data_IF_650323535185
#
_entry.id   IF_650323535185
#
_cell.length_a   1.000
_cell.length_b   1.000
_cell.length_c   1.000
_cell.angle_alpha   90.00
_cell.angle_beta   90.00
_cell.angle_gamma   90.00
#
_symmetry.space_group_name_H-M   'P 1'
#
loop_
_entity.id
_entity.type
_entity.pdbx_description
1 polymer ?
#
# COMPACT_ATOMS: atom_id res chain seq x y z
N UNK A 1 -46.73 38.42 -36.76
CA UNK A 1 -46.48 37.17 -38.40
C UNK A 1 -45.34 36.10 -37.98
N UNK A 2 -45.42 34.75 -37.71
CA UNK A 2 -44.59 33.89 -37.97
C UNK A 2 -43.99 33.39 -36.68
N UNK A 3 -44.04 32.81 -36.01
CA UNK A 3 -44.07 31.08 -35.55
C UNK A 3 -42.89 30.61 -36.75
N UNK A 4 -41.74 30.07 -36.02
CA UNK A 4 -41.83 28.92 -35.67
C UNK A 4 -40.55 27.97 -35.32
N UNK A 5 -41.05 26.80 -34.01
CA UNK A 5 -40.27 25.53 -33.38
C UNK A 5 -39.14 25.57 -33.35
N UNK A 6 -38.53 24.76 -32.45
CA UNK A 6 -38.73 24.46 -31.71
C UNK A 6 -37.88 23.32 -30.28
N UNK A 7 -38.19 23.78 -29.43
CA UNK A 7 -37.68 23.20 -28.12
C UNK A 7 -37.42 21.31 -28.32
N UNK A 8 -36.32 20.89 -28.03
CA UNK A 8 -35.83 19.61 -27.91
C UNK A 8 -34.87 19.56 -26.77
N UNK A 9 -34.82 18.98 -25.81
CA UNK A 9 -35.28 18.36 -25.62
C UNK A 9 -34.78 17.60 -23.64
N UNK A 10 -35.07 17.82 -23.03
CA UNK A 10 -34.26 17.17 -21.62
C UNK A 10 -34.90 16.13 -21.23
N UNK A 11 -34.26 14.64 -21.58
CA UNK A 11 -34.04 13.73 -21.25
C UNK A 11 -33.45 13.59 -19.57
N UNK A 12 -34.50 13.85 -19.07
CA UNK A 12 -34.86 13.34 -17.83
C UNK A 12 -35.25 11.57 -17.93
N UNK A 13 -34.08 10.66 -17.67
CA UNK A 13 -34.38 9.45 -16.92
C UNK A 13 -34.82 9.56 -16.06
N UNK A 14 -36.47 8.94 -15.80
CA UNK A 14 -37.02 8.57 -15.09
C UNK A 14 -37.03 7.21 -15.07
N UNK A 15 -36.37 6.67 -13.98
CA UNK A 15 -36.27 5.19 -13.94
C UNK A 15 -37.47 4.69 -13.18
N UNK A 16 -38.50 4.78 -13.43
CA UNK A 16 -39.32 4.15 -12.43
C UNK A 16 -38.77 2.63 -11.52
N UNK A 17 -38.09 2.93 -10.36
CA UNK A 17 -38.07 1.75 -9.71
C UNK A 17 -38.99 1.36 -9.16
N UNK A 18 -39.93 0.55 -9.63
CA UNK A 18 -41.04 -0.46 -9.20
C UNK A 18 -40.58 -1.17 -7.94
N UNK A 19 -41.22 -0.47 -7.08
CA UNK A 19 -41.02 -1.25 -5.48
C UNK A 19 -41.38 -3.01 -5.75
N UNK A 20 -40.20 -3.66 -6.23
CA UNK A 20 -40.38 -5.14 -5.57
C UNK A 20 -39.61 -5.22 -3.87
N UNK A 21 -40.57 -4.92 -2.95
CA UNK A 21 -40.10 -4.79 -1.53
C UNK A 21 -40.28 -6.90 -1.71
N UNK A 22 -38.94 -7.31 -1.96
CA UNK A 22 -38.54 -8.56 -1.79
C UNK A 22 -38.61 -8.64 -0.11
N UNK A 23 -39.67 -9.39 0.35
CA UNK A 23 -39.65 -9.79 1.72
C UNK A 23 -38.26 -11.04 1.83
N UNK A 24 -37.37 -10.42 2.19
CA UNK A 24 -36.31 -11.37 2.75
C UNK A 24 -36.26 -11.81 3.77
N UNK A 25 -36.97 -13.21 4.20
CA UNK A 25 -37.18 -14.03 4.88
C UNK A 25 -35.89 -13.97 5.39
N UNK A 26 -35.91 -13.68 7.07
CA UNK A 26 -34.44 -13.53 7.53
C UNK A 26 -34.57 -15.35 7.87
N UNK A 27 -33.89 -16.07 6.70
CA UNK A 27 -33.92 -17.12 6.67
C UNK A 27 -32.17 -17.65 7.72
N UNK A 28 -32.42 -17.44 9.45
CA UNK A 28 -31.02 -17.55 10.23
C UNK A 28 -31.05 -18.78 10.23
N UNK A 29 -30.22 -19.53 8.59
CA UNK A 29 -29.59 -21.04 8.85
C UNK A 29 -28.81 -20.57 9.95
N UNK A 30 -29.21 -21.38 11.31
CA UNK A 30 -28.26 -21.50 12.31
C UNK A 30 -26.91 -22.52 11.59
N UNK A 31 -25.89 -22.13 11.12
CA UNK A 31 -25.14 -22.60 11.01
C UNK A 31 -24.57 -23.88 11.39
N UNK A 32 -24.66 -24.47 11.74
CA UNK A 32 -24.12 -25.98 12.26
C UNK A 32 -22.65 -26.07 11.83
N UNK A 33 -21.24 -25.13 11.85
CA UNK A 33 -20.45 -25.46 11.97
C UNK A 33 -19.94 -26.86 12.29
N UNK A 34 -19.37 -27.65 11.59
CA UNK A 34 -19.24 -29.06 12.07
C UNK A 34 -18.15 -29.29 11.36
N UNK A 35 -17.05 -30.33 12.18
CA UNK A 35 -15.94 -30.79 11.39
C UNK A 35 -14.94 -29.74 11.09
N UNK A 36 -14.32 -30.09 9.78
CA UNK A 36 -13.13 -28.64 9.25
C UNK A 36 -13.99 -27.25 9.16
N UNK A 37 -15.29 -27.24 8.73
CA UNK A 37 -16.00 -25.78 9.18
C UNK A 37 -16.26 -24.96 10.04
N UNK A 38 -15.65 -25.67 11.33
CA UNK A 38 -15.72 -25.22 12.31
C UNK A 38 -14.16 -24.38 12.84
N UNK A 39 -13.04 -25.55 12.68
CA UNK A 39 -11.68 -25.39 12.56
C UNK A 39 -10.93 -24.40 12.20
N UNK A 40 -11.39 -24.28 10.84
CA UNK A 40 -11.02 -23.57 9.49
C UNK A 40 -11.21 -22.44 9.03
N UNK A 41 -11.32 -20.99 9.20
CA UNK A 41 -12.02 -19.91 8.58
C UNK A 41 -11.78 -20.06 7.04
N UNK A 42 -10.35 -20.44 6.65
CA UNK A 42 -9.39 -20.71 5.46
C UNK A 42 -8.96 -21.86 5.04
N UNK A 43 -9.73 -22.26 4.42
CA UNK A 43 -8.85 -23.94 3.43
C UNK A 43 -8.30 -23.70 2.29
N UNK A 44 -7.04 -23.12 2.28
CA UNK A 44 -6.59 -22.85 1.04
C UNK A 44 -5.56 -23.97 0.28
N UNK A 45 -6.19 -24.65 -0.64
CA UNK A 45 -5.69 -25.56 -1.96
C UNK A 45 -4.20 -25.75 -1.88
N UNK A 46 -3.98 -24.52 -2.14
CA UNK A 46 -2.33 -24.13 -2.31
C UNK A 46 -1.71 -23.34 -0.97
N UNK A 47 -0.60 -24.50 -0.02
CA UNK A 47 -0.02 -24.00 0.90
C UNK A 47 0.50 -22.36 0.83
N UNK A 48 -0.12 -22.04 2.07
CA UNK A 48 0.41 -20.31 2.53
C UNK A 48 1.68 -20.19 1.45
N UNK A 49 2.63 -20.77 2.04
CA UNK A 49 4.11 -20.08 1.39
C UNK A 49 4.27 -21.07 0.43
N UNK A 50 3.55 -21.55 -0.77
CA UNK A 50 3.98 -21.85 -1.73
C UNK A 50 5.17 -21.36 -2.66
N UNK A 51 4.61 -20.39 -2.63
CA UNK A 51 5.31 -19.02 -3.76
C UNK A 51 6.72 -18.45 -3.11
N UNK A 52 7.16 -18.59 -1.90
CA UNK A 52 7.78 -17.61 -1.19
C UNK A 52 8.99 -17.88 -1.75
N UNK A 53 9.56 -19.22 -2.56
CA UNK A 53 11.03 -19.73 -2.89
C UNK A 53 10.78 -19.10 -4.63
N UNK A 54 9.98 -19.16 -4.94
CA UNK A 54 10.14 -18.09 -6.39
C UNK A 54 10.15 -16.61 -6.61
N UNK A 55 9.77 -16.18 -5.11
CA UNK A 55 9.88 -14.78 -5.08
C UNK A 55 11.29 -13.86 -5.88
N UNK A 56 11.09 -13.08 -6.97
CA UNK A 56 11.98 -12.20 -7.37
C UNK A 56 12.56 -11.38 -6.06
N UNK A 57 13.95 -10.92 -6.67
CA UNK A 57 14.60 -10.12 -5.67
C UNK A 57 14.38 -8.94 -5.97
N UNK A 58 14.62 -8.07 -5.14
CA UNK A 58 14.68 -6.47 -5.31
C UNK A 58 15.49 -5.76 -5.47
N UNK A 59 14.63 -4.77 -6.96
CA UNK A 59 15.95 -4.54 -7.83
C UNK A 59 17.03 -3.48 -7.11
N UNK A 60 18.19 -3.40 -7.18
CA UNK A 60 19.19 -1.94 -6.54
C UNK A 60 18.75 -0.71 -8.16
N UNK A 61 18.07 0.08 -7.80
CA UNK A 61 18.20 0.74 -9.06
C UNK A 61 19.25 1.59 -9.52
N UNK A 62 19.64 2.27 -10.49
CA UNK A 62 20.95 2.94 -11.18
C UNK A 62 20.94 3.99 -10.18
N UNK A 63 22.44 4.61 -10.19
CA UNK A 63 22.42 5.57 -9.29
C UNK A 63 22.20 6.54 -9.67
N UNK A 64 22.49 7.23 -11.25
CA UNK A 64 21.87 8.12 -11.69
C UNK A 64 20.30 8.42 -11.29
N UNK A 65 19.61 7.60 -11.89
CA UNK A 65 17.87 7.87 -11.66
C UNK A 65 17.39 8.20 -10.43
N UNK A 66 18.31 6.91 -9.08
CA UNK A 66 17.40 7.12 -8.23
C UNK A 66 18.18 8.83 -7.33
N UNK A 67 19.61 9.63 -8.15
CA UNK A 67 19.63 11.17 -7.88
C UNK A 67 18.84 11.35 -8.52
N UNK A 68 18.15 11.35 -9.88
CA UNK A 68 17.41 12.31 -10.20
C UNK A 68 16.18 12.43 -9.72
N UNK A 69 15.61 11.18 -9.33
CA UNK A 69 14.38 11.52 -8.78
C UNK A 69 14.51 11.78 -7.04
N UNK A 70 15.69 12.09 -6.43
CA UNK A 70 15.75 12.17 -5.69
C UNK A 70 15.69 13.93 -5.40
N UNK A 71 16.65 14.87 -7.06
CA UNK A 71 16.33 16.21 -7.19
C UNK A 71 14.85 16.35 -7.53
N UNK A 72 14.25 15.78 -8.30
CA UNK A 72 12.97 15.91 -8.79
C UNK A 72 11.88 16.19 -7.57
N UNK A 73 12.42 15.39 -6.59
CA UNK A 73 11.05 15.46 -5.09
C UNK A 73 11.91 16.77 -4.59
N UNK A 74 13.23 17.25 -3.98
CA UNK A 74 13.64 18.14 -3.58
C UNK A 74 13.53 19.31 -4.27
N UNK A 75 13.09 19.65 -5.20
CA UNK A 75 12.77 20.74 -6.14
C UNK A 75 11.49 21.35 -5.86
N UNK A 76 10.78 19.98 -5.32
CA UNK A 76 9.21 20.62 -4.82
C UNK A 76 9.29 21.34 -3.35
N UNK A 77 9.99 21.33 -2.46
CA UNK A 77 10.45 21.34 -1.03
C UNK A 77 11.03 22.60 -0.52
N UNK A 78 12.46 22.53 -1.51
CA UNK A 78 13.89 23.27 -1.71
C UNK A 78 13.48 24.56 -1.94
N UNK A 79 13.75 26.01 -1.88
CA UNK A 79 14.51 26.93 -2.22
C UNK A 79 14.81 27.06 -3.42
N UNK A 80 14.88 27.75 -4.31
CA UNK A 80 16.08 27.80 -5.63
C UNK A 80 17.37 27.94 -4.76
N UNK A 81 17.87 28.90 -4.13
CA UNK A 81 19.00 28.80 -3.61
C UNK A 81 19.60 27.67 -2.65
N UNK A 82 18.77 26.90 -2.12
CA UNK A 82 19.48 25.91 -1.69
C UNK A 82 18.98 24.81 -2.30
N UNK A 83 17.99 24.55 -3.47
CA UNK A 83 18.13 23.67 -3.97
C UNK A 83 19.24 23.65 -4.98
N UNK A 84 19.87 24.11 -5.40
CA UNK A 84 20.94 24.67 -6.15
C UNK A 84 22.32 24.06 -5.19
N UNK A 85 22.24 24.31 -3.94
CA UNK A 85 23.35 23.50 -3.45
C UNK A 85 23.10 22.12 -3.24
N UNK A 86 22.46 21.67 -2.88
CA UNK A 86 21.92 19.90 -2.93
C UNK A 86 22.06 19.72 -4.15
N UNK A 87 21.57 20.32 -5.68
CA UNK A 87 21.96 19.52 -6.69
C UNK A 87 23.61 19.28 -7.37
N UNK A 88 24.42 20.44 -6.43
CA UNK A 88 25.81 20.60 -6.50
C UNK A 88 26.18 19.55 -5.70
N UNK A 89 25.96 19.15 -4.59
CA UNK A 89 26.04 18.05 -3.25
C UNK A 89 25.59 16.44 -4.27
N UNK A 90 24.72 16.42 -4.52
CA UNK A 90 24.25 14.87 -5.04
C UNK A 90 24.85 15.02 -6.76
N UNK A 91 24.99 15.69 -7.22
CA UNK A 91 25.89 15.39 -8.67
C UNK A 91 27.63 15.41 -8.28
N UNK A 92 27.88 15.79 -7.29
CA UNK A 92 29.17 15.43 -6.36
C UNK A 92 29.11 13.97 -6.04
N UNK A 93 28.50 13.96 -5.30
CA UNK A 93 28.11 12.61 -5.25
C UNK A 93 27.83 11.13 -6.28
N UNK A 94 27.32 11.64 -6.65
CA UNK A 94 26.83 10.77 -8.12
C UNK A 94 28.36 10.51 -8.89
N UNK A 95 29.50 11.19 -8.78
CA UNK A 95 30.49 11.05 -9.59
C UNK A 95 31.71 10.44 -8.76
N UNK A 96 31.43 10.62 -7.69
CA UNK A 96 32.77 10.18 -6.58
C UNK A 96 32.33 9.20 -5.76
N UNK A 97 31.88 9.05 -4.14
CA UNK A 97 31.72 8.32 -3.48
C UNK A 97 30.54 7.75 -3.60
N UNK A 98 29.39 7.92 -4.35
CA UNK A 98 28.42 7.06 -4.94
C UNK A 98 28.43 6.12 -5.69
N UNK A 99 29.56 5.95 -6.22
CA UNK A 99 29.91 4.69 -7.01
C UNK A 99 30.91 4.03 -6.49
N UNK A 100 31.58 4.19 -6.10
CA UNK A 100 31.79 2.87 -5.03
C UNK A 100 31.07 2.58 -3.93
N UNK A 101 30.19 3.43 -3.08
CA UNK A 101 28.71 2.62 -2.74
C UNK A 101 28.12 2.41 -3.18
N UNK A 102 27.86 2.15 -4.09
CA UNK A 102 26.83 1.54 -5.23
C UNK A 102 27.52 0.25 -5.75
N UNK A 103 28.81 0.13 -5.97
CA UNK A 103 29.55 -0.97 -6.06
C UNK A 103 29.53 -1.50 -4.75
N UNK A 104 30.05 -1.51 -3.90
CA UNK A 104 29.48 -2.24 -2.36
C UNK A 104 28.08 -2.89 -2.43
N UNK A 105 27.36 -1.88 -2.44
CA UNK A 105 26.06 -2.35 -2.53
C UNK A 105 25.17 -3.21 -3.09
N UNK A 106 26.03 -3.26 -4.51
CA UNK A 106 25.40 -4.34 -5.36
C UNK A 106 26.29 -5.88 -5.24
N UNK A 107 27.61 -5.33 -4.59
CA UNK A 107 27.94 -6.66 -4.32
C UNK A 107 27.50 -7.24 -2.77
N UNK A 108 27.12 -6.58 -2.13
CA UNK A 108 26.38 -6.68 -0.74
C UNK A 108 25.33 -8.09 -1.23
N UNK A 109 24.54 -7.51 -2.05
CA UNK A 109 23.52 -8.21 -2.86
C UNK A 109 23.73 -9.19 -3.50
N UNK A 110 24.73 -8.80 -4.35
CA UNK A 110 25.47 -10.63 -4.86
C UNK A 110 25.71 -11.55 -3.89
N UNK A 111 26.24 -11.11 -2.63
CA UNK A 111 26.78 -12.26 -1.59
C UNK A 111 25.55 -12.68 -1.34
N UNK A 112 24.60 -11.92 -1.04
CA UNK A 112 23.10 -12.51 0.19
C UNK A 112 21.68 -12.15 -0.35
N UNK A 113 21.81 -14.04 -0.93
CA UNK A 113 20.55 -13.49 -1.81
C UNK A 113 19.21 -14.79 -1.31
N UNK A 114 19.54 -14.93 -0.34
CA UNK A 114 18.24 -15.58 0.27
C UNK A 114 17.38 -14.15 0.84
N UNK A 115 17.60 -13.06 1.13
CA UNK A 115 17.19 -11.47 1.38
C UNK A 115 17.15 -10.68 0.56
N UNK A 116 16.85 -9.23 1.13
CA UNK A 116 17.20 -8.22 0.26
C UNK A 116 18.07 -7.23 0.51
N UNK A 117 18.85 -6.26 -0.41
CA UNK A 117 19.63 -5.40 0.13
C UNK A 117 19.16 -4.61 1.56
N UNK A 118 17.87 -3.94 1.43
CA UNK A 118 17.02 -3.37 2.37
C UNK A 118 16.83 -3.46 4.01
N UNK A 119 16.74 -4.97 3.70
CA UNK A 119 15.72 -5.70 4.98
C UNK A 119 16.04 -5.51 5.94
N UNK A 120 17.93 -6.04 6.09
CA UNK A 120 18.31 -5.05 7.53
C UNK A 120 18.64 -3.89 7.90
N UNK A 121 19.09 -3.09 6.96
CA UNK A 121 19.29 -1.66 7.47
C UNK A 121 17.59 -1.01 7.89
N UNK A 122 16.58 -1.47 7.27
CA UNK A 122 15.46 -1.45 7.37
C UNK A 122 14.69 -1.65 8.77
N UNK A 123 15.21 -3.02 9.45
CA UNK A 123 15.09 -3.60 10.53
C UNK A 123 15.74 -2.49 11.55
N UNK A 124 17.04 -2.94 11.98
CA UNK A 124 17.38 -2.03 12.23
C UNK A 124 17.72 -0.55 12.38
N UNK A 125 16.94 0.10 11.50
CA UNK A 125 16.40 1.41 11.84
C UNK A 125 15.30 1.59 13.00
N UNK A 126 14.25 0.90 13.07
CA UNK A 126 13.43 1.03 13.99
C UNK A 126 13.57 0.28 15.54
N UNK A 127 15.01 -0.69 15.43
CA UNK A 127 15.49 -1.62 16.44
C UNK A 127 16.25 -0.72 17.06
N UNK A 128 17.08 -0.05 16.63
CA UNK A 128 18.21 1.48 17.13
C UNK A 128 17.51 2.45 17.76
N UNK A 129 16.07 2.66 17.20
CA UNK A 129 15.38 3.86 17.38
C UNK A 129 14.84 3.84 19.11
N UNK A 130 15.01 4.89 19.80
CA UNK A 130 15.26 4.86 21.49
C UNK A 130 13.59 5.76 21.55
N UNK A 131 13.02 6.71 20.33
CA UNK A 131 11.90 7.33 20.49
C UNK A 131 10.66 6.07 20.93
N UNK A 132 10.09 6.52 21.88
CA UNK A 132 8.84 5.44 22.74
C UNK A 132 7.53 4.91 21.22
N UNK A 133 7.87 3.76 21.09
CA UNK A 133 6.80 3.15 20.36
C UNK A 133 5.38 3.91 20.33
N UNK A 134 4.85 4.04 20.98
CA UNK A 134 3.39 4.86 21.47
C UNK A 134 3.54 5.87 20.40
N UNK A 135 2.87 6.11 19.46
CA UNK A 135 2.61 7.38 18.85
C UNK A 135 3.46 7.55 17.31
N UNK A 136 4.50 7.46 18.05
CA UNK A 136 6.30 7.38 17.05
C UNK A 136 5.98 6.06 15.91
N UNK A 137 5.32 5.11 16.01
CA UNK A 137 5.61 3.98 15.70
C UNK A 137 4.57 3.11 15.33
N UNK A 138 3.50 2.63 16.45
CA UNK A 138 2.33 1.80 16.47
C UNK A 138 1.52 2.39 16.11
N UNK A 139 0.87 1.78 14.88
CA UNK A 139 -0.22 2.38 14.63
C UNK A 139 -1.61 1.93 15.19
N UNK A 140 -2.86 2.00 15.00
CA UNK A 140 -3.87 1.47 15.45
C UNK A 140 -4.90 1.13 13.61
N UNK A 141 -5.73 0.26 13.82
CA UNK A 141 -6.69 -0.20 12.87
C UNK A 141 -7.95 -0.69 14.13
N UNK A 142 -9.28 -0.27 13.17
CA UNK A 142 -9.98 -0.54 14.12
C UNK A 142 -11.38 -1.57 13.41
N UNK A 143 -11.83 -2.16 13.84
CA UNK A 143 -13.02 -3.28 13.42
C UNK A 143 -14.36 -1.82 13.39
N UNK A 144 -15.56 -2.07 12.37
CA UNK A 144 -16.58 -2.31 12.03
C UNK A 144 -17.36 -2.87 13.48
N UNK A 145 -18.07 -2.20 13.99
CA UNK A 145 -19.06 -2.92 14.75
C UNK A 145 -19.85 -4.01 14.38
N UNK A 146 -19.89 -5.12 14.87
CA UNK A 146 -20.62 -6.11 14.11
C UNK A 146 -22.09 -5.50 14.24
N UNK A 147 -22.87 -5.49 12.80
CA UNK A 147 -24.12 -5.79 12.39
C UNK A 147 -25.10 -5.71 13.23
N UNK A 148 -25.02 -6.80 14.01
CA UNK A 148 -26.06 -7.06 15.54
C UNK A 148 -25.33 -6.50 16.47
N UNK A 149 -25.86 -5.70 17.34
CA UNK A 149 -25.72 -4.92 18.43
C UNK A 149 -25.46 -5.82 19.78
N UNK A 150 -26.24 -7.13 19.63
CA UNK A 150 -25.77 -8.14 20.96
C UNK A 150 -24.87 -8.65 20.64
N UNK A 151 -23.77 -8.49 19.65
CA UNK A 151 -22.32 -9.29 19.75
C UNK A 151 -21.47 -8.05 20.26
N UNK A 152 -21.64 -6.99 20.56
CA UNK A 152 -20.54 -5.57 20.61
C UNK A 152 -20.87 -5.22 22.21
N UNK A 153 -21.54 -6.61 22.64
CA UNK A 153 -21.11 -6.19 24.34
C UNK A 153 -19.92 -7.07 24.50
N UNK A 154 -18.71 -6.59 25.74
CA UNK A 154 -17.38 -7.06 26.05
C UNK A 154 -17.90 -8.21 26.60
N UNK A 155 -19.16 -8.77 27.34
CA UNK A 155 -18.91 -9.85 28.23
C UNK A 155 -20.51 -10.98 27.92
#
# INVERSE_FOLDING_TARGET
TGQQLHLLGMLRFELRIAGVCKNVTKCRSKHHLAGDDYQFLQRSVIPSYHFQKSLRRLPIPKLGDTCNRFLASAKVILSDADYKKTEAVVRSFEKSEGQELQKALLEYDRNHKDTSYICEPWFDMYLRSRLPCPVNYNPFMMYAPDPNARFNHQV
#
